data_IF_656352376868
#
_entry.id   IF_656352376868
#
_cell.length_a   1.000
_cell.length_b   1.000
_cell.length_c   1.000
_cell.angle_alpha   90.00
_cell.angle_beta   90.00
_cell.angle_gamma   90.00
#
_symmetry.space_group_name_H-M   'P 1'
#
loop_
_entity.id
_entity.type
_entity.pdbx_description
1 polymer ?
#
# COMPACT_ATOMS: atom_id res chain seq x y z
N UNK A 1 15.48 -12.27 -24.70
CA UNK A 1 14.76 -11.69 -23.81
C UNK A 1 15.66 -10.23 -24.87
N UNK A 2 14.47 -9.21 -25.57
CA UNK A 2 15.03 -7.95 -25.97
C UNK A 2 15.76 -7.12 -24.63
N UNK A 3 16.56 -6.07 -25.03
CA UNK A 3 16.87 -4.94 -24.25
C UNK A 3 15.85 -4.29 -23.62
N UNK A 4 14.67 -4.44 -24.66
CA UNK A 4 13.42 -3.21 -24.27
C UNK A 4 12.32 -4.52 -23.25
N UNK A 5 12.28 -4.99 -23.05
CA UNK A 5 11.71 -6.64 -21.94
C UNK A 5 12.53 -6.25 -21.20
N UNK A 6 13.95 -6.42 -20.92
CA UNK A 6 14.33 -6.07 -19.71
C UNK A 6 14.28 -4.87 -19.12
N UNK A 7 14.21 -3.79 -19.38
CA UNK A 7 13.74 -2.54 -19.13
C UNK A 7 11.78 -2.70 -18.93
N UNK A 8 11.45 -2.76 -19.07
CA UNK A 8 9.97 -3.25 -18.78
C UNK A 8 9.76 -4.05 -17.59
N UNK A 9 10.37 -5.37 -17.95
CA UNK A 9 10.00 -6.26 -16.19
C UNK A 9 10.73 -5.77 -15.06
N UNK A 10 12.14 -4.82 -15.44
CA UNK A 10 12.75 -4.68 -14.16
C UNK A 10 12.08 -3.52 -13.64
N UNK A 11 11.27 -2.16 -14.48
CA UNK A 11 9.90 -1.17 -14.33
C UNK A 11 9.47 -1.64 -13.48
N UNK A 12 8.45 -2.46 -13.30
CA UNK A 12 7.38 -3.44 -13.16
C UNK A 12 7.70 -4.47 -11.73
N UNK A 13 8.94 -4.63 -11.98
CA UNK A 13 9.28 -5.17 -10.49
C UNK A 13 9.42 -4.41 -9.78
N UNK A 14 10.08 -2.78 -10.08
CA UNK A 14 10.41 -1.88 -9.03
C UNK A 14 9.25 -1.50 -8.65
N UNK A 15 8.32 -0.56 -9.65
CA UNK A 15 6.32 -0.40 -9.43
C UNK A 15 6.03 -1.97 -7.95
N UNK A 16 6.16 -2.57 -8.29
CA UNK A 16 5.38 -3.89 -7.44
C UNK A 16 6.04 -3.93 -6.21
N UNK A 17 7.62 -3.90 -5.98
CA UNK A 17 8.54 -3.39 -5.10
C UNK A 17 8.04 -2.20 -3.77
N UNK A 18 7.78 -1.17 -4.84
CA UNK A 18 7.35 -0.04 -3.97
C UNK A 18 5.73 0.01 -3.46
N UNK A 19 4.66 -0.27 -4.41
CA UNK A 19 3.59 -0.78 -4.04
C UNK A 19 3.31 -1.48 -2.61
N UNK A 20 4.27 -2.90 -2.54
CA UNK A 20 4.54 -3.38 -0.97
C UNK A 20 5.04 -2.49 0.10
N UNK A 21 6.14 -1.28 -0.25
CA UNK A 21 6.63 -0.53 0.60
C UNK A 21 5.24 0.49 1.27
N UNK A 22 4.62 0.51 0.49
CA UNK A 22 3.29 1.76 0.80
C UNK A 22 2.70 1.25 1.99
N UNK A 23 2.42 -0.31 2.27
CA UNK A 23 2.22 -0.76 3.28
C UNK A 23 2.56 -0.56 4.36
N UNK A 24 4.36 -0.88 4.23
CA UNK A 24 4.96 -0.32 5.24
C UNK A 24 5.09 0.51 5.79
N UNK A 25 5.07 2.11 4.78
CA UNK A 25 4.70 3.42 5.68
C UNK A 25 3.80 3.52 6.16
N UNK A 26 2.78 2.78 6.70
CA UNK A 26 1.20 3.15 6.98
C UNK A 26 1.58 4.60 8.01
N UNK A 27 1.89 4.52 9.01
CA UNK A 27 2.27 5.59 10.01
C UNK A 27 2.63 6.63 9.46
N UNK A 28 3.49 6.82 8.53
CA UNK A 28 4.42 8.01 7.77
C UNK A 28 3.48 8.35 6.96
N UNK A 29 2.61 7.61 6.42
CA UNK A 29 0.94 8.28 5.36
C UNK A 29 0.59 9.09 6.18
N UNK A 30 0.20 8.59 7.70
CA UNK A 30 -0.62 9.79 8.43
C UNK A 30 -0.57 11.36 8.55
N UNK A 31 0.73 11.34 8.27
CA UNK A 31 1.27 12.85 7.94
C UNK A 31 1.12 13.53 6.35
N UNK A 32 0.30 14.45 6.19
CA UNK A 32 -0.13 15.13 5.26
C UNK A 32 0.85 15.31 4.18
N UNK A 33 2.14 15.81 4.53
CA UNK A 33 3.51 16.27 3.88
C UNK A 33 4.33 15.07 2.98
N UNK A 34 4.03 13.87 4.72
CA UNK A 34 4.76 12.54 3.33
C UNK A 34 3.52 12.17 2.71
N UNK A 35 2.19 11.95 2.57
CA UNK A 35 1.24 11.54 2.04
C UNK A 35 1.09 11.99 0.37
N UNK A 36 1.11 13.64 0.63
CA UNK A 36 1.19 14.37 -0.85
C UNK A 36 2.21 13.97 -1.25
N UNK A 37 3.75 13.93 -1.27
CA UNK A 37 5.07 13.55 -1.80
C UNK A 37 4.68 12.00 -2.54
N UNK A 38 4.42 11.02 -1.51
CA UNK A 38 4.11 9.66 -2.08
C UNK A 38 3.25 9.42 -3.23
N UNK A 39 1.52 10.45 -3.10
CA UNK A 39 0.69 10.57 -3.92
C UNK A 39 1.12 11.17 -5.28
N UNK A 40 1.86 11.87 -5.44
CA UNK A 40 2.49 12.56 -6.25
C UNK A 40 3.40 11.90 -7.14
N UNK A 41 4.54 10.93 -6.64
CA UNK A 41 4.84 9.66 -6.78
C UNK A 41 3.75 8.59 -7.31
N UNK A 42 3.21 8.29 -6.99
CA UNK A 42 1.92 6.60 -7.30
C UNK A 42 1.52 7.44 -8.35
N UNK A 43 0.93 9.00 -8.62
CA UNK A 43 0.27 9.35 -9.78
C UNK A 43 1.28 9.52 -10.75
N UNK A 44 2.58 10.22 -11.15
CA UNK A 44 3.74 9.70 -11.90
C UNK A 44 3.80 8.58 -12.27
N UNK A 45 3.26 7.03 -11.70
CA UNK A 45 4.23 5.94 -11.98
C UNK A 45 2.75 5.41 -12.63
N UNK A 46 1.49 6.13 -12.58
CA UNK A 46 0.59 4.89 -13.46
C UNK A 46 0.61 5.78 -14.48
N UNK A 47 0.58 7.34 -14.50
CA UNK A 47 0.70 8.11 -16.15
C UNK A 47 2.19 7.53 -16.91
N UNK A 48 2.89 6.73 -15.89
CA UNK A 48 3.87 6.18 -16.97
C UNK A 48 3.35 4.73 -16.93
N UNK A 49 2.53 4.27 -16.45
CA UNK A 49 2.05 2.83 -16.99
C UNK A 49 1.04 2.87 -17.77
N UNK A 50 0.18 4.28 -18.41
CA UNK A 50 -0.73 4.65 -19.18
C UNK A 50 -0.19 5.08 -20.91
N UNK A 51 1.17 5.42 -20.51
CA UNK A 51 2.42 6.26 -21.35
C UNK A 51 2.53 4.45 -22.07
N UNK A 52 3.13 3.32 -21.60
CA UNK A 52 3.64 2.19 -22.17
C UNK A 52 2.69 1.64 -22.61
N UNK A 53 1.13 1.57 -22.37
CA UNK A 53 0.56 1.17 -23.01
C UNK A 53 -0.17 1.73 -24.38
N UNK A 54 -0.05 3.39 -24.10
CA UNK A 54 -0.22 4.02 -25.37
C UNK A 54 0.57 3.91 -26.34
N UNK A 55 1.86 3.63 -26.10
CA UNK A 55 3.06 3.30 -27.06
C UNK A 55 3.37 1.92 -27.36
N UNK A 56 2.52 1.61 -27.17
CA UNK A 56 2.56 -0.44 -27.28
C UNK A 56 4.22 -0.48 -26.81
N UNK A 57 4.52 -0.43 -25.99
CA UNK A 57 5.58 -0.47 -25.35
C UNK A 57 5.99 -1.27 -24.07
N UNK A 58 4.24 -1.96 -24.08
CA UNK A 58 4.30 -2.85 -22.73
C UNK A 58 4.11 -4.33 -23.59
N UNK A 59 4.79 -5.35 -22.34
CA UNK A 59 5.44 -6.44 -22.55
C UNK A 59 4.19 -7.13 -22.21
N UNK A 60 3.23 -7.17 -21.22
CA UNK A 60 1.95 -7.44 -20.84
C UNK A 60 0.78 -7.14 -21.89
N UNK A 61 -0.41 -7.96 -21.43
CA UNK A 61 -2.05 -7.06 -21.81
C UNK A 61 -1.87 -5.84 -20.90
N UNK A 62 -2.45 -4.68 -22.18
CA UNK A 62 -2.79 -3.37 -21.51
C UNK A 62 -3.47 -3.72 -20.01
N UNK A 63 -4.52 -4.28 -19.73
CA UNK A 63 -5.14 -3.92 -18.51
C UNK A 63 -4.45 -4.80 -17.42
N UNK A 64 -3.02 -5.66 -17.75
CA UNK A 64 -2.45 -6.11 -16.51
C UNK A 64 -1.37 -4.68 -16.32
N UNK A 65 -0.91 -4.21 -17.24
CA UNK A 65 0.07 -3.38 -17.20
C UNK A 65 -0.58 -2.27 -16.33
N UNK A 66 -1.95 -1.60 -16.88
CA UNK A 66 -2.70 -0.73 -15.80
C UNK A 66 -2.65 -0.96 -14.81
N UNK A 67 -2.98 -2.14 -14.49
CA UNK A 67 -3.43 -2.41 -13.08
C UNK A 67 -1.94 -2.60 -11.98
N UNK A 68 -0.76 -3.22 -12.53
CA UNK A 68 0.37 -3.18 -11.81
C UNK A 68 0.59 -1.76 -11.34
N UNK A 69 0.78 -0.78 -12.65
CA UNK A 69 0.96 0.68 -12.28
C UNK A 69 -0.02 1.28 -11.50
N UNK A 70 -0.98 0.85 -11.25
CA UNK A 70 -2.25 1.54 -10.44
C UNK A 70 -1.85 1.31 -8.83
N UNK A 71 -1.21 0.09 -8.60
CA UNK A 71 -1.32 -0.52 -7.47
C UNK A 71 -0.53 0.58 -6.42
N UNK A 72 0.45 1.12 -6.51
CA UNK A 72 0.69 2.29 -5.37
C UNK A 72 -0.27 3.25 -5.09
N UNK A 73 -0.95 3.89 -6.28
CA UNK A 73 -1.78 4.87 -6.01
C UNK A 73 -3.02 4.00 -5.31
N UNK A 74 -3.56 3.24 -5.46
CA UNK A 74 -4.67 1.96 -4.92
C UNK A 74 -4.76 1.83 -3.53
N UNK A 75 -2.59 1.08 -2.74
CA UNK A 75 -2.66 1.06 -2.19
C UNK A 75 -2.58 2.09 -0.93
N UNK A 76 -1.93 3.35 -1.26
CA UNK A 76 -2.01 4.62 -0.63
C UNK A 76 -3.18 4.65 -0.40
N UNK A 77 -4.72 5.28 -1.04
CA UNK A 77 -5.68 5.40 -1.13
C UNK A 77 -6.39 4.79 -0.24
N UNK A 78 -6.37 3.65 -0.42
CA UNK A 78 -7.27 2.70 0.21
C UNK A 78 -6.23 2.72 2.20
N UNK A 79 -5.02 2.58 2.64
CA UNK A 79 -4.65 3.23 3.79
C UNK A 79 -4.97 4.40 4.24
N UNK A 80 -4.97 5.60 3.18
CA UNK A 80 -5.58 6.97 3.69
C UNK A 80 -6.95 6.69 4.27
N UNK A 81 -8.31 6.61 2.97
CA UNK A 81 -8.98 6.10 3.66
C UNK A 81 -9.60 5.32 5.04
N UNK A 82 -8.80 4.21 5.22
CA UNK A 82 -8.66 3.80 6.52
C UNK A 82 -8.36 4.53 7.83
N UNK A 83 -7.86 4.87 7.72
CA UNK A 83 -7.11 5.77 8.96
C UNK A 83 -8.11 7.00 8.89
N UNK A 84 -8.75 7.61 7.95
CA UNK A 84 -9.83 8.71 7.92
C UNK A 84 -11.19 8.21 8.76
N UNK A 85 -11.59 7.31 8.55
CA UNK A 85 -12.60 6.39 8.39
C UNK A 85 -12.33 5.89 9.88
N UNK A 86 -11.46 5.81 10.23
CA UNK A 86 -11.00 4.94 11.62
C UNK A 86 -11.13 6.46 12.65
N UNK A 87 -10.34 7.20 12.24
CA UNK A 87 -10.16 8.72 12.73
C UNK A 87 -11.43 9.42 13.51
N UNK A 88 -12.24 9.22 12.11
CA UNK A 88 -14.10 9.79 12.56
C UNK A 88 -14.94 8.68 13.09
N UNK A 89 -15.12 7.59 12.96
CA UNK A 89 -15.57 6.34 13.48
C UNK A 89 -15.24 6.77 14.76
N UNK A 90 -14.25 6.53 15.22
CA UNK A 90 -13.64 6.33 16.59
C UNK A 90 -12.74 7.11 17.51
N UNK A 91 -13.12 8.40 16.93
CA UNK A 91 -11.76 9.33 17.68
C UNK A 91 -10.64 9.10 17.52
N UNK A 92 -10.17 7.88 17.31
CA UNK A 92 -8.52 7.65 17.38
C UNK A 92 -7.90 7.37 16.42
N UNK A 93 -6.71 7.18 16.08
CA UNK A 93 -5.67 7.00 14.66
C UNK A 93 -5.77 4.96 14.81
N UNK A 94 -5.64 5.50 13.32
CA UNK A 94 -5.67 4.00 12.86
C UNK A 94 -3.83 3.35 13.73
N UNK A 95 -4.14 2.59 14.49
CA UNK A 95 -2.79 1.95 14.39
C UNK A 95 -2.40 0.66 14.34
N UNK A 96 -0.99 0.25 14.28
CA UNK A 96 -0.74 -0.92 14.20
C UNK A 96 0.05 -1.90 15.33
N UNK A 97 -0.58 -2.90 15.94
CA UNK A 97 -0.10 -3.60 17.00
C UNK A 97 1.00 -3.97 16.87
N UNK A 98 2.32 -3.73 17.46
CA UNK A 98 3.82 -4.32 17.83
C UNK A 98 3.84 -5.77 18.23
N UNK A 99 3.27 -6.40 17.97
CA UNK A 99 3.70 -7.97 17.76
C UNK A 99 5.08 -8.10 17.73
N UNK A 100 6.03 -8.73 18.66
CA UNK A 100 7.33 -9.30 18.69
C UNK A 100 8.13 -9.64 17.72
N UNK A 101 7.70 -10.25 16.50
CA UNK A 101 8.51 -10.92 15.50
C UNK A 101 8.82 -9.76 14.81
N UNK A 102 8.19 -8.94 14.16
CA UNK A 102 8.21 -7.52 13.78
C UNK A 102 8.33 -6.24 14.03
N UNK A 103 9.60 -6.19 14.75
CA UNK A 103 9.84 -4.93 16.08
C UNK A 103 11.08 -4.24 15.97
N UNK A 104 11.28 -4.92 14.65
CA UNK A 104 12.53 -3.86 13.89
C UNK A 104 11.95 -3.53 12.56
N UNK A 105 11.33 -3.32 12.08
CA UNK A 105 10.68 -3.22 11.12
C UNK A 105 9.68 -2.12 11.20
N UNK A 106 8.77 -1.52 12.01
CA UNK A 106 7.33 -0.93 11.85
C UNK A 106 8.14 0.05 12.82
N UNK A 107 7.96 1.52 12.62
CA UNK A 107 7.69 2.25 13.61
C UNK A 107 6.58 2.77 13.70
N UNK A 108 5.78 2.21 15.10
CA UNK A 108 4.43 2.58 16.19
C UNK A 108 5.04 3.40 16.79
N UNK A 109 5.37 4.33 17.02
CA UNK A 109 4.67 5.15 18.51
C UNK A 109 4.09 3.88 19.54
N UNK A 110 4.91 3.37 20.47
CA UNK A 110 4.70 2.57 21.55
C UNK A 110 3.26 3.22 22.12
N UNK A 111 2.61 2.87 22.41
CA UNK A 111 1.58 2.80 23.29
C UNK A 111 2.13 1.69 24.61
N UNK A 112 2.54 3.11 25.67
CA UNK A 112 3.26 1.84 26.44
C UNK A 112 2.45 0.68 27.30
N UNK A 113 3.11 -0.40 27.27
CA UNK A 113 1.96 -1.50 27.42
C UNK A 113 1.42 -1.99 28.74
N UNK A 114 1.91 -1.36 29.46
CA UNK A 114 1.30 -1.14 30.88
C UNK A 114 -0.07 -0.54 30.33
N UNK A 115 -0.78 0.72 29.66
CA UNK A 115 -1.88 1.35 29.75
C UNK A 115 -3.07 0.78 28.60
N UNK A 116 -2.80 -0.41 27.97
CA UNK A 116 -3.52 -0.87 27.12
C UNK A 116 -4.84 -1.53 27.76
N UNK A 117 -6.01 -1.01 27.78
CA UNK A 117 -6.98 -1.54 28.15
C UNK A 117 -8.31 -2.21 27.48
N UNK A 118 -8.40 -3.45 27.65
CA UNK A 118 -8.92 -4.52 27.47
C UNK A 118 -9.27 -4.15 25.62
N UNK A 119 -10.66 -2.73 25.87
CA UNK A 119 -11.11 -2.08 24.71
C UNK A 119 -9.74 -1.55 23.89
N UNK A 120 -9.13 -0.78 24.41
CA UNK A 120 -7.71 -0.45 22.93
C UNK A 120 -6.98 -1.41 22.44
N UNK A 121 -7.19 -2.79 23.44
CA UNK A 121 -6.73 -4.14 22.35
C UNK A 121 -7.64 -4.80 21.41
N UNK A 122 -9.16 -4.78 21.78
CA UNK A 122 -10.00 -5.40 20.76
C UNK A 122 -9.68 -4.09 19.51
N UNK A 123 -9.69 -2.98 19.69
CA UNK A 123 -9.78 -2.00 18.62
C UNK A 123 -8.24 -1.54 17.79
N UNK A 124 -7.23 -1.98 18.55
CA UNK A 124 -5.85 -2.85 17.56
C UNK A 124 -5.88 -3.89 16.81
N UNK A 125 -6.61 -4.73 17.35
CA UNK A 125 -6.75 -6.00 16.72
C UNK A 125 -7.46 -5.78 15.33
N UNK A 126 -8.71 -5.09 15.30
CA UNK A 126 -9.53 -4.91 14.50
C UNK A 126 -8.84 -3.44 13.10
N UNK A 127 -8.06 -2.87 13.41
CA UNK A 127 -7.01 -2.12 12.81
C UNK A 127 -5.71 -3.22 12.31
N UNK A 128 -5.56 -3.91 12.91
CA UNK A 128 -4.70 -5.19 12.24
C UNK A 128 -5.58 -5.98 11.40
N UNK A 129 -6.25 -6.57 11.85
CA UNK A 129 -7.52 -7.60 10.92
C UNK A 129 -7.56 -6.42 9.47
N UNK A 130 -8.21 -5.47 9.45
CA UNK A 130 -8.24 -4.04 8.65
C UNK A 130 -7.28 -3.73 7.41
N UNK A 131 -5.66 -4.02 8.45
CA UNK A 131 -4.79 -3.80 7.35
C UNK A 131 -4.04 -5.15 6.50
N UNK A 132 -4.37 -6.34 7.36
CA UNK A 132 -4.35 -7.33 6.09
C UNK A 132 -5.41 -7.93 5.06
N UNK A 133 -6.79 -7.26 5.44
CA UNK A 133 -7.78 -7.47 4.29
C UNK A 133 -6.90 -6.83 3.12
N UNK A 134 -6.86 -5.49 3.59
CA UNK A 134 -6.66 -4.80 2.04
C UNK A 134 -5.21 -5.51 1.25
N UNK A 135 -4.25 -6.48 2.23
CA UNK A 135 -3.17 -7.35 0.90
C UNK A 135 -4.29 -8.57 0.84
N UNK A 136 -5.17 -8.95 1.25
CA UNK A 136 -5.78 -9.93 0.53
C UNK A 136 -6.64 -9.63 0.06
N UNK A 137 -7.22 -8.26 -0.38
CA UNK A 137 -8.18 -7.78 -1.53
C UNK A 137 -7.24 -7.76 -2.77
N UNK A 138 -5.83 -7.37 -2.43
CA UNK A 138 -4.60 -6.56 -3.71
C UNK A 138 -4.76 -8.38 -4.28
N UNK A 139 -4.20 -9.22 -2.91
CA UNK A 139 -3.55 -10.57 -3.63
C UNK A 139 -4.93 -11.09 -4.40
N UNK A 140 -5.95 -11.22 -4.05
CA UNK A 140 -7.08 -11.52 -4.91
C UNK A 140 -7.44 -11.01 -6.15
N UNK A 141 -7.22 -9.58 -6.43
CA UNK A 141 -7.42 -8.42 -7.49
C UNK A 141 -6.40 -8.96 -8.50
N UNK A 142 -5.23 -9.44 -7.92
CA UNK A 142 -4.12 -9.59 -8.65
C UNK A 142 -4.24 -11.23 -9.43
N UNK A 143 -4.69 -11.91 -8.39
CA UNK A 143 -5.02 -13.39 -8.85
C UNK A 143 -5.54 -13.18 -10.13
N UNK A 144 -6.75 -12.44 -10.22
CA UNK A 144 -8.14 -12.07 -11.09
C UNK A 144 -7.52 -11.49 -12.23
N UNK A 145 -6.50 -11.00 -12.67
CA UNK A 145 -5.86 -10.39 -13.66
C UNK A 145 -4.94 -11.25 -14.27
N UNK A 146 -4.47 -12.07 -13.33
CA UNK A 146 -2.64 -12.83 -13.68
C UNK A 146 -2.95 -14.15 -14.03
N UNK A 147 -4.53 -14.85 -13.33
CA UNK A 147 -4.50 -16.33 -13.62
C UNK A 147 -5.84 -16.28 -13.81
#
# INVERSE_FOLDING_TARGET
MSLGEIYFYTLTGLVSIFSFFIYLLVEDIKLFSIFKKIFLIAVIILIIGILLVFFDLSYLSNSKTIFIYSLPLVALLLNRSFFLINNELFGEPFIWIRGGFLRGFWYSKVVDEKQITFLKWVYYTYCTILHLSQIFLLLTLFRKFFI
#
